data_IF_576826797437
#
_entry.id   IF_576826797437
#
_cell.length_a   1.000
_cell.length_b   1.000
_cell.length_c   1.000
_cell.angle_alpha   90.00
_cell.angle_beta   90.00
_cell.angle_gamma   90.00
#
_symmetry.space_group_name_H-M   'P 1'
#
loop_
_entity.id
_entity.type
_entity.pdbx_description
1 polymer ?
#
# COMPACT_ATOMS: atom_id res chain seq x y z
N UNK A 1 -7.82 15.70 -12.20
CA UNK A 1 -6.71 15.48 -12.05
C UNK A 1 -6.69 14.26 -10.67
N UNK A 2 -5.90 12.97 -11.53
CA UNK A 2 -6.12 12.03 -10.96
C UNK A 2 -4.44 11.80 -10.89
N UNK A 3 -4.25 10.80 -9.71
CA UNK A 3 -2.56 9.88 -9.89
C UNK A 3 -2.83 8.79 -10.56
N UNK A 4 -2.36 8.27 -11.28
CA UNK A 4 -2.87 6.84 -11.72
C UNK A 4 -1.70 5.85 -11.07
N UNK A 5 -1.80 4.15 -10.73
CA UNK A 5 -0.94 3.83 -10.21
C UNK A 5 -1.58 2.46 -11.01
N UNK A 6 -0.68 1.41 -12.12
CA UNK A 6 -0.70 0.88 -12.73
C UNK A 6 -0.05 -0.59 -12.24
N UNK A 7 0.12 -1.58 -12.29
CA UNK A 7 0.63 -3.22 -12.74
C UNK A 7 0.92 -3.70 -14.44
N UNK A 8 2.00 -3.10 -14.98
CA UNK A 8 1.88 -3.01 -16.64
C UNK A 8 1.11 -2.52 -17.16
N UNK A 9 -0.11 -3.02 -17.71
CA UNK A 9 -1.27 -1.98 -18.24
C UNK A 9 -2.66 -1.74 -17.64
N UNK A 10 -2.55 -2.55 -16.08
CA UNK A 10 -3.59 -2.52 -15.90
C UNK A 10 -3.87 -1.55 -14.60
N UNK A 11 -4.65 -0.23 -14.81
CA UNK A 11 -5.06 0.58 -13.43
C UNK A 11 -5.46 -0.25 -12.08
N UNK A 12 -4.84 -0.05 -11.02
CA UNK A 12 -5.70 -0.55 -10.36
C UNK A 12 -5.80 0.45 -9.08
N UNK A 13 -5.34 1.64 -9.52
CA UNK A 13 -5.74 2.36 -8.44
C UNK A 13 -5.53 3.88 -8.94
N UNK A 14 -6.81 5.30 -9.08
CA UNK A 14 -6.80 6.07 -9.73
C UNK A 14 -7.15 7.03 -8.73
N UNK A 15 -6.70 7.78 -7.60
CA UNK A 15 -7.02 8.71 -6.59
C UNK A 15 -6.61 10.13 -7.36
N UNK A 16 -6.94 11.19 -6.77
CA UNK A 16 -6.94 12.56 -6.90
C UNK A 16 -5.11 12.65 -6.57
N UNK A 17 -5.11 14.03 -7.66
CA UNK A 17 -3.74 14.07 -7.46
C UNK A 17 -2.91 14.35 -5.96
N UNK A 18 -3.03 14.62 -5.45
CA UNK A 18 -2.66 15.02 -3.95
C UNK A 18 -2.86 13.96 -2.81
N UNK A 19 -3.82 12.85 -3.14
CA UNK A 19 -4.10 11.80 -2.61
C UNK A 19 -2.98 10.64 -2.69
N UNK A 20 -2.67 10.33 -4.29
CA UNK A 20 -1.32 9.87 -4.86
C UNK A 20 -0.41 10.12 -4.47
N UNK A 21 0.15 11.48 -4.73
CA UNK A 21 1.57 11.75 -4.20
C UNK A 21 1.83 11.85 -2.60
N UNK A 22 0.84 12.14 -1.80
CA UNK A 22 0.84 12.02 -0.06
C UNK A 22 1.48 10.37 -0.53
N UNK A 23 0.42 9.26 -0.39
CA UNK A 23 1.03 8.40 -0.49
C UNK A 23 1.89 7.48 -1.09
N UNK A 24 2.76 8.20 -2.03
CA UNK A 24 4.11 7.81 -2.85
C UNK A 24 5.17 7.87 -2.27
N UNK A 25 5.07 9.38 -1.55
CA UNK A 25 5.84 9.78 -0.79
C UNK A 25 5.51 9.01 0.62
N UNK A 26 4.76 8.59 1.33
CA UNK A 26 4.79 8.24 2.52
C UNK A 26 5.17 6.80 2.37
N UNK A 27 4.90 6.02 1.42
CA UNK A 27 5.63 4.45 1.07
C UNK A 27 6.73 4.46 1.02
N UNK A 28 7.63 5.59 0.09
CA UNK A 28 8.89 5.39 0.00
C UNK A 28 9.49 5.71 1.08
N UNK A 29 9.24 6.50 2.69
CA UNK A 29 9.69 6.75 3.76
C UNK A 29 9.86 5.56 4.35
N UNK A 30 8.38 4.87 4.50
CA UNK A 30 7.96 3.46 5.32
C UNK A 30 9.33 2.49 4.43
N UNK A 31 9.21 2.52 3.61
CA UNK A 31 10.14 1.56 3.13
C UNK A 31 11.69 2.16 3.02
N UNK A 32 11.99 3.06 2.61
CA UNK A 32 13.52 3.57 3.38
C UNK A 32 13.66 3.08 4.89
N UNK A 33 13.07 3.45 5.73
CA UNK A 33 12.82 2.82 7.33
C UNK A 33 12.89 1.19 7.43
N UNK A 34 12.29 0.42 6.63
CA UNK A 34 12.12 -0.79 6.65
C UNK A 34 13.68 -1.28 6.30
N UNK A 35 14.26 -1.03 5.23
CA UNK A 35 15.01 -1.41 4.33
C UNK A 35 14.94 -2.31 3.40
N UNK A 36 13.68 -2.04 2.48
CA UNK A 36 13.22 -2.13 1.21
C UNK A 36 12.84 -1.20 0.33
N UNK A 37 12.73 -1.74 -1.17
CA UNK A 37 12.06 -1.12 -1.49
C UNK A 37 10.76 -0.87 -1.94
N UNK A 38 10.13 0.46 -2.27
CA UNK A 38 8.59 0.43 -2.46
C UNK A 38 8.11 -0.12 -3.53
N UNK A 39 9.17 -0.62 -4.80
CA UNK A 39 8.65 -1.47 -6.11
C UNK A 39 7.37 -0.37 -6.56
N UNK A 40 8.04 1.01 -6.57
CA UNK A 40 7.47 2.46 -7.10
C UNK A 40 8.20 2.72 -8.39
N UNK A 41 7.75 2.97 -9.92
CA UNK A 41 8.27 3.40 -10.39
C UNK A 41 7.93 4.71 -11.05
N UNK A 42 7.73 6.06 -11.16
CA UNK A 42 7.46 7.14 -11.99
C UNK A 42 7.41 7.07 -13.66
N UNK A 43 6.10 6.86 -13.94
CA UNK A 43 6.20 7.33 -15.40
C UNK A 43 5.77 8.61 -16.21
N UNK A 44 4.64 9.06 -15.28
CA UNK A 44 5.04 10.84 -15.38
C UNK A 44 4.75 11.35 -14.02
N UNK A 45 4.37 12.70 -13.73
CA UNK A 45 4.17 13.32 -12.81
C UNK A 45 3.01 13.00 -11.92
N UNK A 46 2.26 12.66 -12.41
CA UNK A 46 0.47 11.72 -12.24
C UNK A 46 0.59 10.33 -12.34
N UNK A 47 1.77 9.99 -12.73
CA UNK A 47 1.50 8.00 -12.92
C UNK A 47 2.37 7.49 -12.46
N UNK A 48 2.12 6.07 -11.84
CA UNK A 48 3.32 5.36 -10.83
C UNK A 48 3.23 3.78 -11.69
N UNK A 49 4.06 3.22 -12.18
CA UNK A 49 3.65 1.80 -12.76
C UNK A 49 4.54 1.07 -10.97
N UNK A 50 3.88 -0.40 -10.43
CA UNK A 50 4.47 -1.00 -9.63
C UNK A 50 4.98 -2.50 -10.26
N UNK A 51 6.32 -2.40 -9.81
CA UNK A 51 6.75 -3.37 -9.70
C UNK A 51 6.21 -4.64 -8.27
N UNK A 52 5.16 -5.63 -8.72
CA UNK A 52 4.25 -5.93 -8.09
C UNK A 52 4.67 -6.70 -6.94
N UNK A 53 6.02 -7.55 -7.61
CA UNK A 53 6.94 -8.60 -6.33
C UNK A 53 7.12 -7.94 -5.61
N UNK A 54 8.22 -6.63 -5.50
CA UNK A 54 8.94 -5.65 -4.75
C UNK A 54 8.01 -4.99 -3.96
N UNK A 55 6.67 -4.72 -4.43
CA UNK A 55 5.85 -3.99 -3.52
C UNK A 55 4.88 -5.17 -2.38
N UNK A 56 5.06 -6.69 -2.95
CA UNK A 56 4.14 -7.57 -2.47
C UNK A 56 5.21 -7.20 -1.35
N UNK A 57 6.30 -7.64 -1.35
CA UNK A 57 7.19 -8.50 -0.12
C UNK A 57 7.21 -7.39 0.71
N UNK A 58 7.19 -5.86 0.49
CA UNK A 58 7.34 -4.32 1.25
C UNK A 58 5.85 -4.11 1.97
N UNK A 59 4.71 -4.80 1.18
CA UNK A 59 3.80 -4.80 2.39
C UNK A 59 3.21 -6.14 3.02
N UNK A 60 3.84 -7.31 2.54
CA UNK A 60 4.14 -8.20 3.67
C UNK A 60 4.96 -7.84 5.25
N UNK A 61 6.30 -7.34 4.62
CA UNK A 61 7.18 -6.58 5.61
C UNK A 61 5.94 -5.37 6.69
N UNK A 62 5.53 -4.62 6.37
CA UNK A 62 4.44 -3.64 6.52
C UNK A 62 3.24 -4.52 7.27
N UNK A 63 3.14 -5.05 7.42
CA UNK A 63 1.88 -5.57 7.67
C UNK A 63 2.66 -6.50 9.04
N UNK A 64 3.45 -7.76 8.59
CA UNK A 64 4.17 -8.22 9.64
C UNK A 64 4.59 -7.04 11.14
N UNK A 65 5.17 -5.77 10.46
CA UNK A 65 5.90 -4.88 11.11
C UNK A 65 4.67 -4.25 12.11
N UNK A 66 3.30 -4.02 11.32
CA UNK A 66 2.44 -3.53 12.40
C UNK A 66 1.44 -4.44 13.26
N UNK A 67 1.11 -5.55 12.79
CA UNK A 67 0.81 -6.70 13.59
C UNK A 67 1.69 -7.34 14.98
N UNK A 68 2.91 -7.17 15.12
CA UNK A 68 4.05 -7.99 15.78
C UNK A 68 4.45 -6.69 16.71
N UNK A 69 4.49 -5.04 16.26
CA UNK A 69 4.65 -3.90 17.32
C UNK A 69 3.83 -4.08 18.53
N UNK A 70 4.76 -3.34 19.32
CA UNK A 70 4.25 -3.59 20.80
C UNK A 70 4.33 -1.22 20.68
N UNK A 71 4.59 -0.69 19.65
CA UNK A 71 4.67 0.25 19.63
C UNK A 71 3.79 0.76 18.93
N UNK A 72 3.05 1.79 19.64
CA UNK A 72 1.55 2.09 19.01
C UNK A 72 1.38 3.29 17.65
N UNK A 73 2.28 4.20 17.92
CA UNK A 73 2.82 5.18 17.23
C UNK A 73 3.19 4.80 15.99
N UNK A 74 4.15 3.59 15.85
CA UNK A 74 4.46 2.74 15.11
C UNK A 74 3.40 2.07 14.06
N UNK A 75 2.45 1.62 14.54
CA UNK A 75 1.28 0.92 14.44
C UNK A 75 0.40 2.35 13.48
N UNK A 76 0.52 3.33 14.30
CA UNK A 76 -0.70 4.40 13.46
C UNK A 76 0.09 4.67 11.95
N UNK A 77 1.67 5.00 12.00
CA UNK A 77 2.14 5.73 11.17
C UNK A 77 2.10 4.69 9.67
N UNK A 78 2.16 3.31 9.81
CA UNK A 78 2.29 2.12 8.90
C UNK A 78 1.35 1.84 8.57
N UNK A 79 0.26 2.12 9.54
CA UNK A 79 -1.28 1.82 9.18
C UNK A 79 -2.25 2.65 8.03
N UNK A 80 -1.60 3.66 8.18
CA UNK A 80 -2.06 4.95 7.34
C UNK A 80 -1.67 4.28 5.78
N UNK A 81 -1.03 3.69 5.47
CA UNK A 81 -0.10 3.30 4.00
C UNK A 81 -0.40 2.13 4.00
N UNK A 82 -0.26 1.03 5.34
CA UNK A 82 -0.63 -0.32 4.56
C UNK A 82 -2.02 -0.56 4.56
N UNK A 83 -3.24 0.35 4.69
CA UNK A 83 -4.24 -0.22 4.43
C UNK A 83 -4.57 0.32 2.49
N UNK A 84 -4.17 0.71 1.95
CA UNK A 84 -4.29 1.41 0.76
C UNK A 84 -3.75 -0.15 -0.23
N UNK A 85 -2.41 0.15 0.50
CA UNK A 85 -1.23 -0.82 0.19
C UNK A 85 -1.95 -2.36 -0.02
N UNK A 86 -2.75 -3.30 1.08
CA UNK A 86 -3.20 -4.22 1.01
C UNK A 86 -4.27 -4.16 -0.12
N UNK A 87 -5.05 -3.19 -0.13
CA UNK A 87 -6.40 -3.14 -1.59
C UNK A 87 -5.54 -3.29 -2.66
N UNK A 88 -4.43 -2.67 -2.91
CA UNK A 88 -3.68 -2.35 -4.53
C UNK A 88 -3.23 -3.60 -4.66
N UNK A 89 -2.73 -4.31 -3.56
CA UNK A 89 -1.94 -5.98 -3.67
C UNK A 89 -3.64 -6.87 -3.96
N UNK A 90 -4.76 -7.04 -3.38
CA UNK A 90 -5.59 -7.59 -3.72
C UNK A 90 -6.34 -7.00 -4.77
N UNK A 91 -6.16 -6.17 -5.49
CA UNK A 91 -5.80 -5.58 -7.12
C UNK A 91 -5.54 -6.25 -8.10
N UNK A 92 -4.42 -6.76 -7.40
CA UNK A 92 -3.08 -7.71 -8.45
C UNK A 92 -3.58 -9.27 -8.56
N UNK A 93 -4.39 -9.82 -7.86
CA UNK A 93 -4.58 -11.17 -7.69
C UNK A 93 -4.14 -11.83 -6.89
N UNK A 94 -2.57 -11.03 -5.80
CA UNK A 94 -2.23 -11.03 -4.63
C UNK A 94 -3.18 -10.79 -3.11
N UNK A 95 -2.45 -11.41 -2.48
CA UNK A 95 -3.50 -11.03 -1.70
C UNK A 95 -2.27 -11.61 -0.12
N UNK A 96 -2.71 -10.79 1.24
CA UNK A 96 -2.04 -11.40 2.51
C UNK A 96 -3.25 -11.84 3.19
N UNK A 97 -3.20 -13.34 3.59
CA UNK A 97 -4.36 -13.94 4.03
C UNK A 97 -4.28 -13.45 5.05
N UNK A 98 -5.55 -13.06 6.68
CA UNK A 98 -5.49 -12.94 7.10
C UNK A 98 -5.58 -13.97 8.66
N UNK A 99 -4.40 -13.82 9.52
CA UNK A 99 -4.22 -14.85 10.38
C UNK A 99 -5.16 -14.93 11.64
N UNK A 100 -5.66 -13.46 12.06
CA UNK A 100 -6.10 -13.39 13.95
C UNK A 100 -7.53 -12.53 12.90
N UNK A 101 -8.38 -12.52 13.67
CA UNK A 101 -9.26 -11.23 13.68
C UNK A 101 -9.05 -10.34 13.60
N UNK A 102 -8.42 -9.53 14.57
CA UNK A 102 -7.81 -8.02 14.60
C UNK A 102 -7.13 -8.15 12.79
N UNK A 103 -6.25 -8.99 12.18
CA UNK A 103 -5.74 -8.81 11.27
C UNK A 103 -7.23 -8.87 10.10
N UNK A 104 -8.09 -9.49 10.14
CA UNK A 104 -9.04 -9.58 9.33
C UNK A 104 -10.38 -8.46 9.55
N UNK A 105 -10.34 -7.81 10.70
CA UNK A 105 -10.91 -6.42 11.10
C UNK A 105 -10.49 -5.51 10.44
N UNK A 106 -9.17 -5.26 10.67
CA UNK A 106 -7.80 -4.37 9.43
C UNK A 106 -8.21 -4.19 8.18
N UNK A 107 -8.05 -5.59 7.88
CA UNK A 107 -8.69 -6.12 6.34
C UNK A 107 -9.90 -5.94 5.81
N UNK A 108 -11.08 -5.78 6.47
CA UNK A 108 -12.10 -5.53 6.13
C UNK A 108 -12.54 -3.84 6.15
N UNK A 109 -11.86 -3.21 7.20
CA UNK A 109 -11.41 -2.25 7.30
C UNK A 109 -10.89 -1.09 6.12
N UNK A 110 -9.95 -1.46 5.43
CA UNK A 110 -8.44 -1.01 4.07
C UNK A 110 -9.79 -1.41 3.29
N UNK A 111 -10.85 -2.45 3.15
CA UNK A 111 -11.64 -2.51 1.96
C UNK A 111 -12.54 -1.41 1.68
N UNK A 112 -12.84 -0.99 2.68
CA UNK A 112 -14.06 0.42 3.28
C UNK A 112 -13.75 1.31 2.52
N UNK A 113 -12.35 2.09 2.76
CA UNK A 113 -11.51 2.93 2.20
C UNK A 113 -11.86 3.79 0.78
N UNK A 114 -13.42 2.85 0.04
CA UNK A 114 -14.02 3.05 -1.18
C UNK A 114 -13.02 3.36 -2.15
N UNK A 115 -11.20 3.35 -2.56
CA UNK A 115 -10.36 3.08 -3.52
C UNK A 115 -11.05 3.74 -4.91
N UNK A 116 -10.98 4.19 -5.62
CA UNK A 116 -11.28 4.65 -6.99
C UNK A 116 -10.56 3.90 -7.80
N UNK A 117 -10.81 2.64 -8.62
CA UNK A 117 -9.95 2.66 -9.75
C UNK A 117 -10.06 3.17 -11.02
#
# INVERSE_FOLDING_TARGET
MSYVFEIGDETVWSPSLRVGDLYVRMLREVASVLGMPAGLSAVASDMCNIDIEVFGELVNLMHETYFTSSHHVLEALIGGVLAPSLVILERSGLGIPPRTEEEREFHDWARRLSMAR
#
